data_IF_273881516807
#
_entry.id   IF_273881516807
#
_cell.length_a   1.000
_cell.length_b   1.000
_cell.length_c   1.000
_cell.angle_alpha   90.00
_cell.angle_beta   90.00
_cell.angle_gamma   90.00
#
_symmetry.space_group_name_H-M   'P 1'
#
loop_
_entity.id
_entity.type
_entity.pdbx_description
1 polymer ?
#
# COMPACT_ATOMS: atom_id res chain seq x y z
N UNK A 1 -39.31 16.47 6.40
CA UNK A 1 -37.61 16.38 7.08
C UNK A 1 -36.77 16.22 6.15
N UNK A 2 -35.98 17.27 5.96
CA UNK A 2 -34.94 16.98 5.11
C UNK A 2 -33.87 16.43 5.24
N UNK A 3 -33.67 15.07 4.44
CA UNK A 3 -32.28 14.30 5.15
C UNK A 3 -31.18 15.50 5.26
N UNK A 4 -30.67 15.74 5.97
CA UNK A 4 -29.11 15.86 5.69
C UNK A 4 -28.37 15.42 4.96
N UNK A 5 -28.05 16.10 3.88
CA UNK A 5 -27.06 15.50 2.75
C UNK A 5 -26.16 14.64 3.42
N UNK A 6 -25.62 14.19 4.26
CA UNK A 6 -24.79 13.48 4.74
C UNK A 6 -23.63 13.31 4.00
N UNK A 7 -22.52 14.07 3.41
CA UNK A 7 -21.00 13.96 2.41
C UNK A 7 -20.38 12.80 3.58
N UNK A 8 -21.08 11.48 3.34
CA UNK A 8 -20.32 10.10 3.84
C UNK A 8 -18.87 10.24 3.37
N UNK A 9 -18.45 10.38 2.49
CA UNK A 9 -16.79 11.18 1.71
C UNK A 9 -16.28 11.89 2.69
N UNK A 10 -16.23 12.98 2.69
CA UNK A 10 -15.71 13.92 3.94
C UNK A 10 -15.75 13.38 5.18
N UNK A 11 -16.60 12.91 5.52
CA UNK A 11 -16.34 12.18 7.03
C UNK A 11 -15.53 10.80 6.87
N UNK A 12 -15.64 10.44 5.89
CA UNK A 12 -14.45 9.41 5.62
C UNK A 12 -13.30 9.82 5.65
N UNK A 13 -13.08 10.99 4.51
CA UNK A 13 -11.48 11.63 5.13
C UNK A 13 -11.40 11.70 6.20
N UNK A 14 -12.20 12.40 7.55
CA UNK A 14 -11.69 12.88 8.73
C UNK A 14 -11.29 11.76 9.23
N UNK A 15 -12.45 10.33 8.62
CA UNK A 15 -11.98 9.08 9.75
C UNK A 15 -10.55 9.03 9.31
N UNK A 16 -9.99 8.53 8.51
CA UNK A 16 -9.06 8.06 7.67
C UNK A 16 -7.58 8.75 8.21
N UNK A 17 -7.99 10.04 8.03
CA UNK A 17 -7.29 11.35 8.48
C UNK A 17 -6.82 11.32 9.87
N UNK A 18 -7.25 10.47 11.03
CA UNK A 18 -7.09 10.67 12.58
C UNK A 18 -6.75 9.10 12.73
N UNK A 19 -6.21 7.97 11.59
CA UNK A 19 -5.32 7.11 11.89
C UNK A 19 -4.21 7.08 11.73
N UNK A 20 -2.76 6.46 12.38
CA UNK A 20 -1.34 6.93 12.49
C UNK A 20 -1.09 7.36 10.98
N UNK A 21 -1.55 6.89 9.85
CA UNK A 21 -1.29 7.60 8.46
C UNK A 21 -2.46 8.18 8.13
N UNK A 22 -2.44 10.05 8.17
CA UNK A 22 -3.19 10.30 7.55
C UNK A 22 -3.70 10.25 6.39
N UNK A 23 -4.78 11.15 6.03
CA UNK A 23 -5.49 11.07 4.52
C UNK A 23 -5.49 12.33 4.44
N UNK A 24 -4.91 13.67 4.60
CA UNK A 24 -5.28 14.76 4.33
C UNK A 24 -5.90 15.73 3.71
N UNK A 25 -6.89 16.17 3.99
CA UNK A 25 -8.16 17.23 3.41
C UNK A 25 -7.11 18.37 2.22
N UNK A 26 -7.55 18.49 0.89
CA UNK A 26 -6.83 19.10 0.06
C UNK A 26 -8.15 20.91 -0.32
N UNK A 27 -7.62 21.86 -0.43
CA UNK A 27 -8.48 22.71 -1.27
C UNK A 27 -9.26 22.52 -2.14
N UNK A 28 -8.45 22.04 -3.27
CA UNK A 28 -9.28 20.93 -4.89
C UNK A 28 -10.06 19.99 -4.62
N UNK A 29 -10.77 19.59 -3.51
CA UNK A 29 -11.05 17.89 -3.43
C UNK A 29 -11.14 16.71 -4.16
N UNK A 30 -9.75 16.68 -4.63
CA UNK A 30 -9.14 15.89 -4.75
C UNK A 30 -9.11 14.39 -4.48
N UNK A 31 -8.91 15.02 -3.00
CA UNK A 31 -8.76 13.47 -2.28
C UNK A 31 -10.28 13.00 -1.98
N UNK A 32 -11.37 13.80 -2.42
CA UNK A 32 -12.81 13.12 -2.35
C UNK A 32 -12.93 12.88 -3.43
N UNK A 33 -12.54 13.12 -4.51
CA UNK A 33 -13.17 12.38 -5.95
C UNK A 33 -12.06 11.08 -5.73
N UNK A 34 -11.06 10.68 -5.24
CA UNK A 34 -10.28 9.58 -4.80
C UNK A 34 -11.40 8.80 -4.39
N UNK A 35 -11.87 9.00 -3.19
CA UNK A 35 -12.55 8.16 -2.54
C UNK A 35 -13.82 7.83 -3.06
N UNK A 36 -14.32 9.01 -3.18
CA UNK A 36 -15.71 8.53 -4.66
C UNK A 36 -15.25 7.62 -5.79
N UNK A 37 -14.19 7.79 -6.34
CA UNK A 37 -13.79 6.54 -6.98
C UNK A 37 -13.90 5.06 -6.48
N UNK A 38 -13.03 5.08 -5.01
CA UNK A 38 -12.68 3.59 -4.61
C UNK A 38 -14.34 3.33 -3.64
N UNK A 39 -15.11 4.19 -2.75
CA UNK A 39 -15.95 3.51 -2.59
C UNK A 39 -17.47 4.08 -2.74
N UNK A 40 -18.58 2.91 -2.84
CA UNK A 40 -20.22 2.84 -3.06
C UNK A 40 -20.30 4.24 -1.39
N UNK A 41 -21.37 4.49 -1.41
CA UNK A 41 -21.58 5.39 -0.52
C UNK A 41 -21.78 4.25 0.87
N UNK A 42 -22.17 3.28 0.72
CA UNK A 42 -22.48 2.11 1.67
C UNK A 42 -21.27 1.60 2.42
N UNK A 43 -20.24 1.32 1.41
CA UNK A 43 -18.96 0.62 1.85
C UNK A 43 -18.54 2.32 3.05
N UNK A 44 -18.53 3.14 2.24
CA UNK A 44 -17.87 4.35 2.66
C UNK A 44 -18.50 4.66 4.38
N UNK A 45 -19.73 4.43 4.62
CA UNK A 45 -20.47 4.23 5.76
C UNK A 45 -19.79 3.12 6.77
N UNK A 46 -19.25 1.98 6.13
CA UNK A 46 -18.53 0.80 7.09
C UNK A 46 -17.43 1.18 7.25
N UNK A 47 -16.56 1.79 5.75
CA UNK A 47 -15.52 2.20 6.75
C UNK A 47 -15.34 2.79 7.90
N UNK A 48 -15.99 3.78 7.97
CA UNK A 48 -16.32 4.86 9.42
C UNK A 48 -16.37 4.29 10.66
N UNK A 49 -16.82 2.72 10.58
CA UNK A 49 -16.54 2.14 11.73
C UNK A 49 -15.80 1.01 11.87
N UNK A 50 -14.02 1.05 10.97
CA UNK A 50 -13.15 0.26 11.19
C UNK A 50 -11.96 1.41 11.84
N UNK A 51 -11.10 0.62 12.20
CA UNK A 51 -10.39 1.33 13.29
C UNK A 51 -8.57 1.08 12.36
N UNK A 52 -7.74 1.33 12.63
CA UNK A 52 -6.26 1.19 12.20
C UNK A 52 -6.40 -0.56 12.94
N UNK A 53 -6.06 -0.62 14.25
CA UNK A 53 -5.74 -2.00 14.83
C UNK A 53 -6.84 -3.03 14.70
N UNK A 54 -6.76 -4.44 13.48
CA UNK A 54 -7.48 -5.02 13.13
C UNK A 54 -8.61 -5.68 14.46
N UNK A 55 -9.97 -5.79 13.99
CA UNK A 55 -11.00 -6.40 15.13
C UNK A 55 -11.59 -7.62 14.50
N UNK A 56 -12.46 -8.01 15.32
CA UNK A 56 -12.83 -8.95 14.71
C UNK A 56 -14.42 -9.03 14.56
N UNK A 57 -14.75 -9.80 13.15
CA UNK A 57 -16.25 -9.07 12.71
C UNK A 57 -17.55 -9.13 13.31
N UNK A 58 -17.52 -9.49 14.60
CA UNK A 58 -18.32 -9.43 16.10
C UNK A 58 -18.52 -8.21 16.64
N UNK A 59 -16.82 -7.38 16.95
CA UNK A 59 -16.79 -6.09 17.61
C UNK A 59 -17.22 -4.93 16.42
N UNK A 60 -16.77 -5.33 15.42
CA UNK A 60 -17.34 -4.37 14.16
C UNK A 60 -18.84 -4.23 13.94
N UNK A 61 -19.20 -5.53 13.87
CA UNK A 61 -20.83 -5.82 13.91
C UNK A 61 -21.80 -5.05 14.92
N UNK A 62 -21.17 -4.87 16.33
CA UNK A 62 -21.58 -3.76 17.57
C UNK A 62 -21.71 -2.54 16.95
N UNK A 63 -20.56 -1.96 16.48
CA UNK A 63 -20.99 -0.73 15.90
C UNK A 63 -22.01 -0.40 14.95
N UNK A 64 -22.30 -1.31 13.92
CA UNK A 64 -23.24 -1.33 13.00
C UNK A 64 -24.80 -1.92 13.07
N UNK A 65 -24.98 -2.23 14.41
CA UNK A 65 -26.01 -2.89 14.66
C UNK A 65 -27.96 -2.11 14.19
N UNK A 66 -27.51 -1.36 14.33
CA UNK A 66 -28.52 -0.34 13.95
C UNK A 66 -28.40 0.03 12.17
N UNK A 67 -27.80 -0.15 11.23
CA UNK A 67 -27.87 -0.34 9.82
C UNK A 67 -28.29 -1.27 9.18
N UNK A 68 -29.13 -1.82 9.46
CA UNK A 68 -29.91 -3.01 9.54
C UNK A 68 -29.45 -4.44 8.55
N UNK A 69 -27.78 -4.52 8.78
CA UNK A 69 -27.34 -5.50 8.27
C UNK A 69 -27.36 -6.74 9.47
N UNK A 70 -27.53 -7.85 8.83
CA UNK A 70 -26.88 -9.21 9.53
C UNK A 70 -25.34 -9.36 9.46
N UNK A 71 -25.16 -10.61 10.86
CA UNK A 71 -23.54 -10.34 10.39
C UNK A 71 -23.09 -11.02 9.32
N UNK A 72 -23.38 -12.19 8.56
CA UNK A 72 -23.23 -13.09 7.13
C UNK A 72 -22.70 -11.35 6.15
N UNK A 73 -24.34 -11.27 6.34
CA UNK A 73 -24.13 -10.07 5.40
C UNK A 73 -23.00 -8.80 5.08
N UNK A 74 -22.41 -8.57 6.77
CA UNK A 74 -21.70 -7.43 7.05
C UNK A 74 -20.11 -8.02 6.62
N UNK A 75 -20.34 -9.41 6.93
CA UNK A 75 -19.19 -10.35 6.62
C UNK A 75 -19.03 -9.98 4.77
N UNK A 76 -19.76 -10.48 4.16
CA UNK A 76 -19.88 -10.27 2.53
C UNK A 76 -19.20 -9.20 1.83
N UNK A 77 -19.45 -8.14 2.58
CA UNK A 77 -19.50 -6.48 2.46
C UNK A 77 -18.17 -6.42 2.65
N UNK A 78 -17.28 -6.78 4.29
CA UNK A 78 -15.89 -6.61 4.40
C UNK A 78 -14.99 -7.20 3.41
N UNK A 79 -15.82 -8.79 3.37
CA UNK A 79 -14.92 -9.34 2.77
C UNK A 79 -14.84 -8.65 0.83
N UNK A 80 -15.78 -8.64 0.12
CA UNK A 80 -15.98 -7.64 -0.62
C UNK A 80 -14.94 -6.24 -0.81
N UNK A 81 -15.28 -5.40 -0.12
CA UNK A 81 -13.78 -4.21 0.39
C UNK A 81 -12.36 -4.69 0.59
N UNK A 82 -12.26 -5.94 0.81
CA UNK A 82 -11.11 -6.31 1.14
C UNK A 82 -9.97 -7.04 -0.24
N UNK A 83 -11.26 -7.45 -0.99
CA UNK A 83 -10.88 -8.23 -2.17
C UNK A 83 -11.22 -6.43 -3.26
N UNK A 84 -11.43 -5.79 -2.77
CA UNK A 84 -11.36 -4.31 -3.78
C UNK A 84 -10.26 -4.11 -3.60
N UNK A 85 -9.76 -4.43 -2.67
CA UNK A 85 -8.04 -2.97 -2.16
C UNK A 85 -8.30 -2.03 -1.17
N UNK A 86 -9.61 -1.90 -0.26
CA UNK A 86 -10.16 -0.93 -0.07
C UNK A 86 -9.99 -1.08 1.84
N UNK A 87 -9.72 -1.98 2.46
CA UNK A 87 -9.46 -2.55 4.02
C UNK A 87 -8.58 -3.48 3.87
N UNK A 88 -7.89 -3.97 4.42
CA UNK A 88 -7.02 -4.81 5.63
C UNK A 88 -8.11 -5.72 6.27
N UNK A 89 -7.18 -6.88 5.83
CA UNK A 89 -7.84 -8.48 6.55
C UNK A 89 -6.62 -9.27 7.30
N UNK A 90 -6.96 -9.76 8.49
CA UNK A 90 -6.20 -10.52 8.96
C UNK A 90 -7.08 -11.96 8.94
N UNK A 91 -6.34 -13.43 9.52
CA UNK A 91 -7.28 -14.33 9.68
C UNK A 91 -6.63 -15.21 10.91
N UNK A 92 -6.96 -15.50 12.06
CA UNK A 92 -6.58 -16.09 12.95
C UNK A 92 -7.50 -17.78 12.81
N UNK A 93 -6.12 -18.40 12.76
CA UNK A 93 -6.43 -20.26 12.87
C UNK A 93 -6.67 -20.12 14.45
N UNK A 94 -7.50 -20.88 15.53
CA UNK A 94 -7.31 -21.91 16.91
C UNK A 94 -8.00 -22.98 16.52
N UNK A 95 -7.78 -24.04 16.47
CA UNK A 95 -8.15 -25.18 16.40
C UNK A 95 -8.72 -25.29 14.87
N UNK A 96 -10.37 -25.66 14.54
CA UNK A 96 -10.85 -25.91 13.46
C UNK A 96 -11.29 -24.28 13.22
N UNK A 97 -11.43 -23.49 13.76
CA UNK A 97 -12.01 -22.28 13.86
C UNK A 97 -11.12 -21.36 13.42
N UNK A 98 -11.38 -20.31 11.88
CA UNK A 98 -10.88 -19.35 11.58
C UNK A 98 -11.64 -18.31 12.51
N UNK A 99 -11.27 -17.23 12.33
CA UNK A 99 -11.25 -15.60 12.81
C UNK A 99 -10.91 -14.64 12.16
N UNK A 100 -12.03 -14.06 11.72
CA UNK A 100 -11.40 -12.98 10.53
C UNK A 100 -11.66 -11.81 11.34
N UNK A 101 -10.49 -10.88 10.89
CA UNK A 101 -10.68 -9.46 11.41
C UNK A 101 -10.69 -8.35 10.42
N UNK A 102 -10.68 -7.33 10.38
CA UNK A 102 -10.79 -5.87 9.70
C UNK A 102 -9.90 -5.01 10.53
N UNK A 103 -9.55 -3.96 8.99
CA UNK A 103 -9.03 -2.78 9.42
C UNK A 103 -9.10 -1.61 8.27
N UNK A 104 -9.23 -0.51 8.66
CA UNK A 104 -8.85 0.42 7.57
C UNK A 104 -7.36 0.02 6.94
N UNK A 105 -7.15 0.40 5.79
CA UNK A 105 -5.76 0.48 4.78
C UNK A 105 -5.52 1.72 5.23
N UNK A 106 -4.42 2.18 5.31
CA UNK A 106 -3.54 3.37 4.63
C UNK A 106 -3.60 3.82 3.64
N UNK A 107 -3.59 5.14 2.86
CA UNK A 107 -3.72 5.44 1.62
C UNK A 107 -2.59 5.08 0.50
N UNK A 108 -1.45 5.27 1.35
CA UNK A 108 0.10 4.45 0.55
C UNK A 108 0.76 3.64 1.46
N UNK A 109 1.05 2.46 0.93
CA UNK A 109 1.44 1.38 1.44
C UNK A 109 -0.12 0.88 2.03
N UNK A 110 -0.97 0.84 0.76
CA UNK A 110 -2.60 0.11 1.36
C UNK A 110 -3.32 0.22 0.20
N UNK A 111 -4.32 0.98 0.64
CA UNK A 111 -5.24 1.64 -0.48
C UNK A 111 -4.67 1.40 -2.31
N UNK A 112 -4.14 2.59 -2.22
CA UNK A 112 -3.10 2.66 -3.63
C UNK A 112 -2.66 1.16 -4.55
N UNK A 113 -1.80 1.12 -3.59
CA UNK A 113 -1.08 -0.30 -3.78
C UNK A 113 -1.95 -1.39 -4.24
N UNK A 114 -3.34 -1.37 -3.67
CA UNK A 114 -4.29 -2.28 -3.63
C UNK A 114 -4.88 -2.41 -4.93
N UNK A 115 -4.75 -0.79 -5.86
CA UNK A 115 -5.20 -0.46 -6.96
C UNK A 115 -4.31 -1.23 -8.37
N UNK A 116 -3.74 -2.22 -8.21
CA UNK A 116 -2.54 -2.59 -8.96
C UNK A 116 -2.90 -2.98 -10.44
N UNK A 117 -4.31 -3.81 -10.18
CA UNK A 117 -4.94 -4.15 -11.52
C UNK A 117 -6.18 -3.23 -12.17
N UNK A 118 -6.14 -2.47 -11.12
CA UNK A 118 -7.70 -1.80 -11.14
C UNK A 118 -7.20 -0.32 -11.65
N UNK A 119 -6.15 0.05 -12.41
CA UNK A 119 -5.59 1.28 -12.56
C UNK A 119 -6.22 1.82 -13.88
N UNK A 120 -7.31 3.01 -13.72
CA UNK A 120 -7.43 3.87 -14.71
C UNK A 120 -6.05 4.82 -14.68
N UNK A 121 -6.51 5.47 -16.56
CA UNK A 121 -5.49 6.54 -16.40
C UNK A 121 -6.01 7.47 -15.68
N UNK A 122 -7.18 8.38 -14.98
CA UNK A 122 -7.65 9.36 -14.77
C UNK A 122 -7.49 9.01 -13.43
N UNK A 123 -8.27 7.57 -12.38
CA UNK A 123 -7.76 7.25 -11.29
C UNK A 123 -6.36 7.77 -11.21
N UNK A 124 -4.96 7.33 -11.72
CA UNK A 124 -3.72 6.97 -11.20
C UNK A 124 -3.34 8.51 -11.15
N UNK A 125 -3.39 9.33 -12.18
CA UNK A 125 -3.38 10.94 -12.13
C UNK A 125 -4.07 11.81 -11.02
N UNK A 126 -5.02 11.44 -10.57
CA UNK A 126 -5.64 12.08 -9.27
C UNK A 126 -5.06 11.56 -8.41
N UNK A 127 -4.68 10.38 -8.22
CA UNK A 127 -3.79 9.69 -6.81
C UNK A 127 -2.08 10.67 -6.92
N UNK A 128 -1.85 10.23 -8.34
CA UNK A 128 -0.38 10.86 -8.24
C UNK A 128 -0.40 12.14 -7.88
N UNK A 129 -1.48 13.24 -8.95
CA UNK A 129 -1.23 14.61 -7.90
C UNK A 129 -1.12 14.74 -6.55
N UNK A 130 -2.77 14.04 -5.58
CA UNK A 130 -2.95 13.52 -4.24
C UNK A 130 -1.99 13.06 -3.71
N UNK A 131 -0.81 12.34 -4.28
CA UNK A 131 0.04 11.91 -3.35
C UNK A 131 1.53 13.21 -3.48
N UNK A 132 1.78 14.02 -4.55
CA UNK A 132 2.43 14.45 -4.28
C UNK A 132 2.71 16.11 -3.97
N UNK A 133 1.42 16.53 -4.50
CA UNK A 133 1.12 17.72 -3.65
C UNK A 133 0.82 18.01 -2.05
N UNK A 134 -0.02 16.94 -1.93
CA UNK A 134 -0.63 16.70 -0.59
C UNK A 134 0.32 15.58 0.52
N UNK A 135 -0.32 14.57 0.52
CA UNK A 135 0.31 13.34 0.66
C UNK A 135 1.77 13.46 1.68
N UNK A 136 2.67 13.68 0.62
CA UNK A 136 4.27 13.45 1.18
C UNK A 136 4.51 14.86 1.92
N UNK A 137 3.79 15.73 1.58
CA UNK A 137 4.49 17.15 2.32
C UNK A 137 3.49 17.10 3.74
N UNK A 138 2.33 16.36 3.87
CA UNK A 138 1.51 16.97 4.92
C UNK A 138 1.50 15.27 5.64
N UNK A 139 2.15 14.51 5.43
CA UNK A 139 1.75 13.32 6.20
C UNK A 139 2.76 12.40 6.33
N UNK A 140 3.35 12.08 4.97
CA UNK A 140 4.86 10.90 5.01
C UNK A 140 5.96 11.55 5.38
N UNK A 141 6.12 13.09 5.44
CA UNK A 141 7.51 13.78 5.88
C UNK A 141 7.24 14.26 7.35
N UNK A 142 6.56 14.10 8.01
CA UNK A 142 6.04 14.81 9.12
C UNK A 142 6.66 14.72 9.94
N UNK A 143 7.18 13.55 10.26
CA UNK A 143 8.04 12.61 11.19
C UNK A 143 9.15 12.61 11.51
N UNK A 144 10.12 13.33 10.26
CA UNK A 144 11.32 13.25 9.70
C UNK A 144 11.75 11.98 9.71
N UNK A 145 10.81 10.77 10.19
CA UNK A 145 12.03 9.49 10.17
C UNK A 145 11.14 8.90 8.71
N UNK A 146 11.97 8.14 7.49
CA UNK A 146 11.81 8.12 6.10
C UNK A 146 11.22 6.61 6.68
N UNK A 147 9.77 6.36 5.96
CA UNK A 147 9.13 4.71 5.84
C UNK A 147 10.24 4.18 5.03
N UNK A 148 10.90 4.44 4.12
CA UNK A 148 11.69 3.21 3.04
C UNK A 148 13.12 4.11 3.75
N UNK A 149 14.10 2.92 3.52
CA UNK A 149 15.59 3.57 3.62
C UNK A 149 16.21 3.13 2.62
N UNK A 150 17.09 3.54 1.85
CA UNK A 150 18.07 3.50 0.83
C UNK A 150 18.92 2.54 0.60
N UNK A 151 19.25 1.51 0.24
CA UNK A 151 20.29 0.64 -0.01
C UNK A 151 21.17 1.01 -1.25
N UNK A 152 22.12 1.52 -0.79
CA UNK A 152 22.87 1.94 -1.78
C UNK A 152 23.50 0.81 -2.72
N UNK A 153 23.68 0.90 -4.31
CA UNK A 153 24.34 0.03 -5.14
C UNK A 153 25.95 -0.24 -5.04
N UNK A 154 26.37 -1.62 -5.04
CA UNK A 154 27.35 -1.97 -4.56
C UNK A 154 28.42 -1.05 -5.76
N UNK A 155 28.62 -0.21 -6.75
CA UNK A 155 29.11 0.38 -7.09
C UNK A 155 29.11 1.88 -6.83
N UNK A 156 30.51 2.14 -6.38
CA UNK A 156 31.41 3.56 -5.87
C UNK A 156 31.28 4.42 -4.90
N UNK A 157 31.36 4.13 -3.50
CA UNK A 157 32.04 5.02 -2.68
C UNK A 157 32.92 4.34 -1.86
N UNK A 158 34.26 4.69 -2.17
CA UNK A 158 35.13 4.65 -1.12
C UNK A 158 34.82 5.55 -0.04
N UNK A 159 34.16 4.80 1.13
CA UNK A 159 33.95 5.10 2.21
C UNK A 159 34.49 4.63 3.29
N UNK A 160 35.31 4.31 3.67
CA UNK A 160 36.02 3.71 5.16
C UNK A 160 35.39 3.87 6.22
N UNK A 161 34.16 3.64 6.19
CA UNK A 161 32.82 3.56 6.99
C UNK A 161 32.16 2.79 7.16
N UNK A 162 32.28 1.62 8.07
CA UNK A 162 31.23 0.20 7.62
C UNK A 162 29.96 0.73 7.32
N UNK A 163 29.47 0.46 6.15
CA UNK A 163 28.19 -0.30 5.54
C UNK A 163 27.58 -1.02 6.53
N UNK A 164 26.99 -1.09 7.02
CA UNK A 164 26.20 -1.96 7.94
C UNK A 164 26.03 -3.20 7.41
N UNK A 165 26.23 -4.53 7.55
CA UNK A 165 25.68 -5.74 7.52
C UNK A 165 24.48 -5.94 6.74
N UNK A 166 23.81 -5.22 7.23
CA UNK A 166 22.37 -5.13 7.02
C UNK A 166 21.85 -4.34 5.17
N UNK A 167 22.84 -3.63 4.86
CA UNK A 167 22.64 -3.00 3.38
C UNK A 167 23.13 -4.51 2.23
N UNK A 168 23.45 -5.41 3.04
CA UNK A 168 23.45 -7.13 2.15
C UNK A 168 22.62 -7.10 1.55
N UNK A 169 21.68 -7.39 0.47
CA UNK A 169 21.17 -7.30 0.14
C UNK A 169 20.63 -8.73 -0.28
N UNK A 170 21.32 -9.94 -0.42
CA UNK A 170 21.42 -11.41 -0.35
C UNK A 170 21.29 -11.73 1.34
N UNK A 171 22.28 -11.27 1.86
CA UNK A 171 21.94 -11.45 3.77
C UNK A 171 20.44 -11.04 4.04
N UNK A 172 19.63 -9.81 3.32
CA UNK A 172 18.28 -9.03 3.71
C UNK A 172 17.38 -10.17 2.92
N UNK A 173 17.65 -11.12 1.83
CA UNK A 173 16.13 -11.33 1.26
C UNK A 173 16.71 -13.22 1.80
N UNK A 174 17.65 -14.01 2.07
CA UNK A 174 18.17 -14.95 3.11
C UNK A 174 17.13 -15.14 4.63
N UNK A 175 16.95 -13.75 4.86
CA UNK A 175 16.80 -13.90 6.20
C UNK A 175 15.66 -13.13 6.88
N UNK A 176 15.01 -12.58 5.39
CA UNK A 176 13.68 -12.25 5.28
C UNK A 176 12.61 -13.08 5.62
N UNK A 177 12.74 -14.48 5.12
CA UNK A 177 11.21 -14.96 5.66
C UNK A 177 9.91 -15.68 4.68
N UNK A 178 10.11 -16.42 4.15
CA UNK A 178 8.55 -16.75 3.45
C UNK A 178 7.36 -17.04 3.71
N UNK A 179 6.38 -16.41 2.71
CA UNK A 179 6.23 -16.74 1.27
C UNK A 179 7.39 -15.31 0.69
N UNK A 180 7.88 -15.00 -0.26
CA UNK A 180 8.12 -13.90 -1.27
C UNK A 180 7.61 -13.82 -2.27
N UNK A 181 6.56 -12.91 -2.87
CA UNK A 181 5.97 -12.26 -4.15
C UNK A 181 6.41 -11.07 -4.36
N UNK A 182 6.39 -11.31 -5.69
CA UNK A 182 6.69 -10.26 -6.71
C UNK A 182 5.48 -9.69 -7.09
N UNK A 183 5.09 -8.43 -7.59
CA UNK A 183 3.86 -7.74 -8.25
C UNK A 183 4.83 -6.52 -9.54
N UNK A 184 4.04 -6.28 -10.41
CA UNK A 184 4.13 -4.67 -11.07
C UNK A 184 4.40 -3.84 -10.17
N UNK A 185 5.51 -3.16 -10.89
CA UNK A 185 5.66 -1.70 -9.97
C UNK A 185 4.48 -0.79 -10.39
N UNK A 186 3.49 -0.74 -9.52
CA UNK A 186 2.37 0.07 -9.59
C UNK A 186 2.64 1.42 -10.34
N UNK A 187 3.80 2.52 -9.44
CA UNK A 187 4.00 3.54 -10.11
C UNK A 187 4.57 3.32 -11.67
N UNK A 188 5.40 2.16 -12.19
CA UNK A 188 5.46 2.24 -13.69
C UNK A 188 4.44 2.07 -14.60
N UNK A 189 3.81 1.21 -13.99
CA UNK A 189 2.19 0.48 -14.45
C UNK A 189 1.68 2.17 -14.87
N UNK A 190 1.29 2.90 -14.11
CA UNK A 190 0.95 4.11 -13.54
C UNK A 190 0.99 5.33 -15.00
N UNK A 191 2.84 4.99 -14.74
CA UNK A 191 3.22 6.11 -15.36
C UNK A 191 3.04 5.41 -17.15
N UNK A 192 3.12 4.50 -17.55
CA UNK A 192 2.55 3.35 -18.68
C UNK A 192 1.07 4.12 -19.06
N UNK A 193 0.58 3.85 -18.48
CA UNK A 193 -0.97 4.27 -18.45
C UNK A 193 -1.15 5.81 -18.84
N UNK A 194 -0.43 6.53 -18.54
CA UNK A 194 -0.48 7.92 -18.75
C UNK A 194 0.27 8.91 -20.08
N UNK A 195 1.16 7.47 -20.89
CA UNK A 195 1.96 8.25 -21.88
C UNK A 195 2.95 8.74 -21.55
N UNK A 196 3.42 8.61 -19.75
CA UNK A 196 5.09 8.58 -19.59
C UNK A 196 5.67 7.74 -19.25
N UNK A 197 5.97 7.03 -19.67
CA UNK A 197 6.50 5.58 -19.56
C UNK A 197 8.03 5.30 -18.80
N UNK A 198 8.13 4.58 -17.65
CA UNK A 198 9.55 4.75 -17.45
C UNK A 198 10.93 4.74 -18.54
N UNK A 199 11.66 5.26 -17.96
CA UNK A 199 12.84 5.32 -18.89
C UNK A 199 14.20 5.06 -18.53
N UNK A 200 14.35 4.57 -17.42
CA UNK A 200 15.09 3.69 -16.83
C UNK A 200 15.35 2.48 -17.08
N UNK A 201 13.94 1.57 -17.12
CA UNK A 201 14.33 0.18 -17.23
C UNK A 201 13.00 -0.02 -17.43
N UNK A 202 12.76 -1.39 -18.13
CA UNK A 202 11.66 -2.03 -18.80
C UNK A 202 11.52 -3.52 -17.94
N UNK A 203 12.22 -3.55 -16.81
CA UNK A 203 11.74 -4.29 -15.61
C UNK A 203 10.31 -3.94 -14.77
N UNK A 204 9.41 -4.56 -14.65
CA UNK A 204 7.94 -4.55 -14.73
C UNK A 204 7.41 -4.80 -13.01
N UNK A 205 7.89 -6.05 -12.94
CA UNK A 205 7.80 -6.95 -11.86
C UNK A 205 8.57 -6.57 -10.74
N UNK A 206 8.71 -5.83 -10.18
CA UNK A 206 10.20 -5.58 -9.26
C UNK A 206 10.00 -4.93 -7.93
N UNK A 207 8.23 -5.19 -7.59
CA UNK A 207 8.16 -4.40 -6.00
C UNK A 207 7.61 -5.87 -5.24
N UNK A 208 8.45 -5.87 -4.24
CA UNK A 208 8.52 -7.12 -3.38
C UNK A 208 7.66 -6.97 -2.61
N UNK A 209 6.57 -7.99 -1.38
CA UNK A 209 5.81 -8.46 -0.69
C UNK A 209 6.89 -9.62 0.33
N UNK A 210 6.85 -9.69 1.51
CA UNK A 210 7.02 -10.23 2.33
C UNK A 210 6.06 -11.41 3.27
N UNK A 211 6.31 -12.48 4.02
CA UNK A 211 5.53 -12.90 4.72
C UNK A 211 4.12 -12.70 4.93
N UNK A 212 3.41 -11.88 5.90
CA UNK A 212 2.11 -11.64 5.45
C UNK A 212 1.73 -10.91 4.26
N UNK A 213 2.57 -9.81 4.35
CA UNK A 213 2.25 -8.45 3.15
C UNK A 213 2.15 -10.01 1.87
N UNK A 214 3.09 -10.53 1.48
CA UNK A 214 2.74 -11.79 0.43
C UNK A 214 2.10 -12.51 0.36
N UNK A 215 1.78 -12.86 1.58
CA UNK A 215 0.32 -13.62 1.68
C UNK A 215 -1.21 -12.81 0.93
N UNK A 216 -1.28 -11.22 1.65
CA UNK A 216 -2.15 -10.55 1.41
C UNK A 216 -2.30 -10.37 -0.71
N UNK A 217 -0.83 -10.36 -0.81
CA UNK A 217 -0.95 -9.52 -2.00
C UNK A 217 -1.31 -10.90 -3.31
N UNK A 218 -1.00 -12.08 -2.70
CA UNK A 218 -1.08 -13.08 -3.70
C UNK A 218 -2.60 -13.58 -3.41
N UNK A 219 -3.19 -13.36 -1.70
CA UNK A 219 -4.65 -13.64 -2.04
C UNK A 219 -5.30 -12.81 -2.62
N UNK A 220 -4.94 -11.58 -3.08
CA UNK A 220 -5.83 -10.73 -3.35
C UNK A 220 -5.74 -10.56 -5.27
N UNK A 221 -4.83 -11.47 -5.55
CA UNK A 221 -4.43 -11.56 -7.07
C UNK A 221 -3.66 -10.58 -7.72
N UNK A 222 -2.57 -10.10 -6.77
CA UNK A 222 -1.72 -9.20 -7.16
C UNK A 222 -0.06 -9.23 -7.37
N UNK A 223 0.12 -10.20 -6.92
CA UNK A 223 1.30 -10.91 -6.94
C UNK A 223 1.43 -12.44 -6.67
N UNK A 224 2.65 -12.91 -7.63
CA UNK A 224 3.35 -14.23 -7.83
C UNK A 224 3.77 -14.77 -6.26
N UNK A 225 3.93 -15.81 -6.06
CA UNK A 225 4.79 -16.09 -5.41
C UNK A 225 6.13 -16.67 -6.05
N UNK A 226 7.65 -16.43 -5.48
CA UNK A 226 8.76 -16.20 -5.88
C UNK A 226 9.87 -17.04 -4.68
N UNK A 227 10.74 -17.85 -5.92
CA UNK A 227 12.08 -18.55 -5.04
C UNK A 227 12.96 -17.03 -4.82
N UNK A 228 13.99 -17.69 -3.33
CA UNK A 228 14.64 -16.51 -3.39
C UNK A 228 15.85 -16.13 -4.44
N UNK A 229 16.40 -17.34 -5.02
CA UNK A 229 16.61 -17.01 -6.30
C UNK A 229 16.01 -16.41 -7.58
N UNK A 230 14.68 -16.43 -7.58
CA UNK A 230 14.51 -15.52 -8.32
C UNK A 230 14.25 -13.88 -8.34
N UNK A 231 13.81 -14.15 -6.42
CA UNK A 231 14.00 -12.71 -6.11
C UNK A 231 15.49 -12.24 -6.59
N UNK A 232 16.51 -12.95 -6.04
CA UNK A 232 18.27 -12.18 -6.49
C UNK A 232 18.22 -11.80 -7.87
N UNK A 233 17.44 -12.37 -8.96
CA UNK A 233 17.98 -12.12 -10.69
C UNK A 233 17.43 -11.21 -10.81
N UNK A 234 16.08 -10.76 -10.05
CA UNK A 234 15.13 -9.49 -10.15
C UNK A 234 16.09 -8.56 -9.65
N UNK A 235 16.47 -8.49 -8.77
CA UNK A 235 17.33 -7.03 -7.60
C UNK A 235 18.37 -7.22 -8.61
N UNK A 236 18.89 -8.07 -8.96
CA UNK A 236 20.80 -8.24 -9.77
C UNK A 236 20.13 -7.15 -10.98
N UNK A 237 19.42 -7.44 -12.00
CA UNK A 237 18.42 -6.56 -12.68
C UNK A 237 18.59 -5.00 -12.94
N UNK A 238 17.61 -4.98 -11.32
CA UNK A 238 17.67 -3.70 -10.81
C UNK A 238 18.78 -3.06 -10.22
N UNK A 239 19.65 -3.33 -9.83
CA UNK A 239 21.22 -2.97 -9.83
C UNK A 239 21.71 -2.51 -10.97
N UNK A 240 21.89 -3.33 -12.21
CA UNK A 240 22.18 -3.35 -13.40
C UNK A 240 21.80 -2.31 -14.35
N UNK A 241 20.20 -1.81 -13.80
CA UNK A 241 19.59 -0.94 -14.81
C UNK A 241 19.68 0.39 -14.01
N UNK A 242 20.43 0.82 -12.45
CA UNK A 242 20.98 1.85 -11.98
C UNK A 242 19.54 1.91 -11.10
N UNK A 243 18.76 0.87 -10.43
CA UNK A 243 17.56 1.44 -9.75
C UNK A 243 18.21 1.44 -8.27
N UNK A 244 17.45 2.75 -7.65
CA UNK A 244 17.46 2.86 -5.85
C UNK A 244 16.54 1.87 -5.49
N UNK A 245 16.92 1.05 -4.19
CA UNK A 245 16.63 -0.22 -4.02
C UNK A 245 15.88 0.18 -2.39
N UNK A 246 15.10 0.31 -2.22
CA UNK A 246 14.22 1.30 -1.32
C UNK A 246 13.11 -0.03 -0.02
N UNK A 247 14.03 -0.73 0.84
CA UNK A 247 13.15 -1.63 1.96
C UNK A 247 12.63 -0.76 2.52
N UNK A 248 10.97 -1.05 3.25
CA UNK A 248 11.02 -0.71 4.34
C UNK A 248 11.77 -0.42 5.35
N UNK A 249 11.38 0.80 6.41
CA UNK A 249 12.28 0.96 7.26
C UNK A 249 12.39 0.16 8.78
N UNK A 250 12.60 -0.81 8.71
CA UNK A 250 12.72 -1.89 9.96
C UNK A 250 13.61 -3.21 9.84
N UNK A 251 14.53 -3.59 10.07
CA UNK A 251 15.63 -4.44 10.50
C UNK A 251 14.96 -5.68 9.67
N UNK A 252 13.35 -6.18 9.43
CA UNK A 252 12.57 -6.66 9.08
C UNK A 252 11.77 -6.08 7.84
N UNK A 253 11.91 -6.02 6.92
CA UNK A 253 11.27 -5.27 6.02
C UNK A 253 9.80 -5.93 5.33
N UNK A 254 8.88 -5.83 5.17
CA UNK A 254 7.72 -6.22 4.64
C UNK A 254 7.90 -6.32 3.11
N UNK A 255 8.20 -5.18 2.84
CA UNK A 255 8.39 -4.85 1.30
C UNK A 255 9.63 -4.43 0.92
N UNK A 256 10.06 -4.75 -0.66
CA UNK A 256 11.38 -3.59 -1.07
C UNK A 256 10.78 -3.30 -2.52
N UNK A 257 10.71 -1.78 -2.47
CA UNK A 257 10.81 -1.56 -4.02
C UNK A 257 11.66 -1.51 -4.44
N UNK A 258 11.91 -1.24 -6.21
CA UNK A 258 13.15 -0.59 -6.47
C UNK A 258 12.41 -0.17 -7.44
N UNK A 259 13.47 1.62 -7.02
CA UNK A 259 12.70 2.63 -7.74
C UNK A 259 13.95 3.83 -8.41
N UNK A 260 12.79 4.05 -9.87
CA UNK A 260 13.83 5.41 -10.02
C UNK A 260 13.35 6.47 -10.26
N UNK A 261 14.45 7.71 -9.92
CA UNK A 261 13.81 8.90 -10.03
C UNK A 261 12.86 9.64 -10.96
N UNK A 262 12.50 9.00 -11.91
CA UNK A 262 11.43 9.04 -13.01
C UNK A 262 10.28 9.24 -13.05
N UNK A 263 9.52 7.74 -11.77
CA UNK A 263 8.47 7.83 -11.82
C UNK A 263 8.01 7.37 -10.42
N UNK A 264 8.68 7.05 -9.57
CA UNK A 264 8.66 7.09 -8.27
C UNK A 264 8.10 8.04 -7.46
N UNK A 265 7.19 7.95 -6.87
CA UNK A 265 6.33 8.92 -5.58
C UNK A 265 7.01 9.26 -4.84
N UNK A 266 8.09 8.38 -4.19
CA UNK A 266 8.66 8.77 -2.92
C UNK A 266 9.96 9.48 -3.38
N UNK A 267 10.36 8.92 -4.65
CA UNK A 267 11.87 9.77 -4.78
C UNK A 267 12.07 11.46 -5.55
N UNK A 268 10.62 11.26 -6.22
CA UNK A 268 10.05 12.38 -6.69
C UNK A 268 10.01 13.70 -5.91
N UNK A 269 9.70 13.61 -4.73
CA UNK A 269 9.10 13.98 -3.42
C UNK A 269 10.33 14.12 -2.44
N UNK A 270 11.47 13.90 -2.61
CA UNK A 270 12.57 14.49 -1.99
C UNK A 270 13.59 15.11 -2.36
N UNK A 271 12.84 15.93 -3.36
CA UNK A 271 13.85 16.90 -4.23
C UNK A 271 13.74 18.11 -3.47
#
# INVERSE_FOLDING_TARGET
MEQENIDYYRELQKHLDKMPVGYPATESGIEIKILKHLFTPEQAKIALKLNFIAEPLSKIYKRLKKSGFSLDELENKLDEMYFNGLINRGITKKGETDTKYYASAPWVIGMFEYQLNRLTPEFFKDAHQYIQDTFFNKEYNITGIPQLRVIPLDQTVNFEQSIAQYDDLKALIENIGEPIAVMDCICRKGADLIGEPCTKTKLRESCFAFRTAAKTFIEKGLAREITKEEAYKILEKAEEDGLVLQPGNSQRPMNICTCCGCCCGVLTSQK
#
